data_IF_556836118229
#
_entry.id   IF_556836118229
#
_cell.length_a   1.000
_cell.length_b   1.000
_cell.length_c   1.000
_cell.angle_alpha   90.00
_cell.angle_beta   90.00
_cell.angle_gamma   90.00
#
_symmetry.space_group_name_H-M   'P 1'
#
loop_
_entity.id
_entity.type
_entity.pdbx_description
1 polymer ?
#
# COMPACT_ATOMS: atom_id res chain seq x y z
N UNK A 1 -10.21 14.05 27.04
CA UNK A 1 -11.13 14.39 28.06
C UNK A 1 -10.57 15.62 28.83
N UNK A 2 -11.82 16.32 29.62
CA UNK A 2 -11.27 17.52 30.61
C UNK A 2 -10.07 16.25 31.30
N UNK A 3 -9.03 16.71 32.10
CA UNK A 3 -8.08 15.74 33.05
C UNK A 3 -7.52 14.36 32.52
N UNK A 4 -7.84 14.55 30.90
CA UNK A 4 -6.25 13.82 30.45
C UNK A 4 -5.80 14.49 29.55
N UNK A 5 -4.16 13.61 29.79
CA UNK A 5 -3.33 14.65 28.72
C UNK A 5 -2.57 12.98 27.81
N UNK A 6 -2.47 13.59 26.27
CA UNK A 6 -1.77 12.49 25.85
C UNK A 6 -0.15 12.05 25.88
N UNK A 7 -0.13 11.16 26.24
CA UNK A 7 1.79 10.23 25.52
C UNK A 7 1.43 9.76 25.19
N UNK A 8 2.87 9.34 24.50
CA UNK A 8 3.58 8.34 23.75
C UNK A 8 3.71 7.09 24.26
N UNK A 9 3.14 6.20 24.14
CA UNK A 9 3.36 4.76 24.83
C UNK A 9 4.14 3.51 23.95
N UNK A 10 5.07 2.77 24.28
CA UNK A 10 5.38 1.74 23.41
C UNK A 10 5.03 0.41 23.40
N UNK A 11 3.75 0.46 24.00
CA UNK A 11 2.85 -0.89 24.33
C UNK A 11 1.69 -0.52 24.13
N UNK A 12 0.59 -1.54 23.39
CA UNK A 12 -0.84 -1.13 22.96
C UNK A 12 -1.19 -0.41 21.60
N UNK A 13 -0.31 -0.86 20.62
CA UNK A 13 -0.40 -1.22 19.31
C UNK A 13 -1.49 -1.37 19.06
N UNK A 14 -2.06 -0.24 17.53
CA UNK A 14 -4.03 -0.86 17.34
C UNK A 14 -3.58 -2.17 16.59
N UNK A 15 -4.63 -2.84 16.27
CA UNK A 15 -5.43 -3.86 15.38
C UNK A 15 -4.32 -4.58 16.33
N UNK A 16 -4.05 -5.34 17.57
CA UNK A 16 -2.99 -6.78 18.12
C UNK A 16 -2.43 -6.12 18.04
N UNK A 17 -1.70 -4.72 17.57
CA UNK A 17 -0.22 -4.67 17.48
C UNK A 17 0.18 -4.85 16.13
N UNK A 18 -0.37 -5.12 14.91
CA UNK A 18 -0.30 -5.21 13.62
C UNK A 18 -0.06 -4.22 12.94
N UNK A 19 -0.84 -2.90 13.54
CA UNK A 19 -0.67 -1.66 12.68
C UNK A 19 0.18 -0.72 13.27
N UNK A 20 1.99 -0.50 13.29
CA UNK A 20 2.57 0.51 13.31
C UNK A 20 3.45 0.16 12.79
N UNK A 21 4.52 1.28 12.97
CA UNK A 21 5.72 2.10 11.99
C UNK A 21 7.07 1.78 13.10
N UNK A 22 6.68 0.52 13.71
CA UNK A 22 8.11 0.88 14.94
C UNK A 22 9.02 -0.01 14.68
N UNK A 23 8.66 -0.90 13.65
CA UNK A 23 9.80 -1.89 13.27
C UNK A 23 10.05 -2.19 11.52
N UNK A 24 11.09 -2.13 10.91
CA UNK A 24 10.92 -2.38 9.42
C UNK A 24 9.70 -3.14 8.73
N UNK A 25 9.48 -4.66 9.49
CA UNK A 25 8.64 -5.33 8.60
C UNK A 25 7.23 -5.44 9.06
N UNK A 26 6.71 -4.28 10.24
CA UNK A 26 5.48 -3.92 10.28
C UNK A 26 5.09 -3.03 9.00
N UNK A 27 6.28 -1.49 9.18
CA UNK A 27 6.24 -0.70 8.14
C UNK A 27 6.04 -1.24 7.01
N UNK A 28 6.93 -2.11 6.59
CA UNK A 28 6.64 -2.64 5.60
C UNK A 28 5.10 -3.16 4.90
N UNK A 29 4.58 -3.86 6.27
CA UNK A 29 3.66 -4.68 5.88
C UNK A 29 2.38 -3.23 5.37
N UNK A 30 2.43 -2.12 6.52
CA UNK A 30 1.27 -0.88 6.05
C UNK A 30 1.83 -0.09 5.07
N UNK A 31 3.13 0.25 4.30
CA UNK A 31 3.09 0.22 3.22
C UNK A 31 3.06 -0.62 1.79
N UNK A 32 2.70 -1.48 2.65
CA UNK A 32 1.97 -2.97 0.90
C UNK A 32 0.65 -2.47 0.98
N UNK A 33 0.16 -2.83 2.27
CA UNK A 33 -1.11 -2.09 2.11
C UNK A 33 -2.14 -0.64 1.67
N UNK A 34 -1.01 0.02 2.04
CA UNK A 34 -1.01 1.92 1.52
C UNK A 34 -0.96 1.30 -0.09
N UNK A 35 0.32 1.22 -0.85
CA UNK A 35 0.18 0.40 -2.49
C UNK A 35 -0.96 -0.32 -2.60
N UNK A 36 -1.91 -1.05 -1.97
CA UNK A 36 -2.86 -1.89 -2.93
C UNK A 36 -4.43 -1.69 -2.25
N UNK A 37 -4.13 -0.03 -1.53
CA UNK A 37 -5.31 0.24 -1.07
C UNK A 37 -5.86 -0.18 -0.34
N UNK A 38 -5.22 -1.59 0.54
CA UNK A 38 -6.47 -2.36 1.67
C UNK A 38 -6.44 -1.78 2.48
N UNK A 39 -7.78 -1.19 2.86
CA UNK A 39 -7.99 -0.62 4.04
C UNK A 39 -7.47 0.50 4.60
N UNK A 40 -6.83 0.97 3.51
CA UNK A 40 -6.14 2.48 3.81
C UNK A 40 -6.76 3.43 4.78
N UNK A 41 -7.70 3.68 4.70
CA UNK A 41 -8.62 5.22 5.12
C UNK A 41 -8.56 4.95 6.70
N UNK A 42 -8.19 3.45 7.36
CA UNK A 42 -8.36 3.50 8.71
C UNK A 42 -7.33 4.09 9.13
N UNK A 43 -5.68 3.35 8.29
CA UNK A 43 -4.56 3.86 8.37
C UNK A 43 -4.37 5.39 8.41
N UNK A 44 -4.87 5.76 7.60
CA UNK A 44 -4.70 7.21 7.14
C UNK A 44 -5.56 8.04 8.14
N UNK A 45 -6.21 7.64 8.95
CA UNK A 45 -7.34 8.58 9.84
C UNK A 45 -6.60 8.36 11.08
N UNK A 46 -5.80 6.74 11.50
CA UNK A 46 -5.29 6.58 12.69
C UNK A 46 -3.75 7.25 12.75
N UNK A 47 -3.39 7.60 11.51
CA UNK A 47 -2.09 8.14 11.63
C UNK A 47 -2.24 9.62 11.69
N UNK A 48 -3.29 10.53 11.55
CA UNK A 48 -3.82 11.82 11.44
C UNK A 48 -3.90 11.88 12.77
N UNK A 49 -4.75 11.42 13.54
CA UNK A 49 -5.18 11.50 14.84
C UNK A 49 -4.15 11.36 15.44
N UNK A 50 -3.12 10.77 15.49
CA UNK A 50 -2.20 10.92 16.31
C UNK A 50 -0.97 11.43 16.06
N UNK A 51 -0.42 11.61 14.61
CA UNK A 51 0.44 12.56 14.50
C UNK A 51 0.50 14.05 14.15
N UNK A 52 -1.34 13.94 13.78
CA UNK A 52 -1.68 15.85 12.74
C UNK A 52 -2.17 15.69 11.16
N UNK A 53 -2.61 16.70 11.01
CA UNK A 53 -2.87 16.68 9.72
C UNK A 53 -1.76 17.07 8.66
N UNK A 54 -0.77 17.39 9.11
CA UNK A 54 0.33 17.56 8.05
C UNK A 54 0.91 16.23 7.27
N UNK A 55 0.25 15.05 8.08
CA UNK A 55 1.02 13.93 7.04
C UNK A 55 -0.10 13.71 6.30
N UNK A 56 -0.80 14.38 5.45
CA UNK A 56 -0.95 13.89 4.65
C UNK A 56 -0.92 13.88 3.34
N UNK A 57 0.18 14.94 3.52
CA UNK A 57 1.65 14.82 2.13
C UNK A 57 1.90 13.73 1.88
N UNK A 58 2.24 13.04 3.13
CA UNK A 58 2.78 11.47 3.29
C UNK A 58 1.85 10.54 2.06
N UNK A 59 0.46 10.48 2.70
CA UNK A 59 -0.20 9.44 2.13
C UNK A 59 -0.75 9.95 0.21
N UNK A 60 -0.63 11.26 0.37
CA UNK A 60 -1.01 11.72 -0.87
C UNK A 60 0.53 11.50 -2.02
N UNK A 61 1.13 11.40 -1.48
CA UNK A 61 2.95 10.98 -2.57
C UNK A 61 2.53 9.38 -2.55
N UNK A 62 2.65 8.39 -1.36
CA UNK A 62 2.62 7.30 -1.30
C UNK A 62 0.98 6.51 -2.31
N UNK A 63 0.10 7.54 -2.31
CA UNK A 63 -1.08 6.39 -2.87
C UNK A 63 -0.59 7.20 -4.61
N UNK A 64 -0.34 8.15 -4.55
CA UNK A 64 0.04 9.13 -6.23
C UNK A 64 1.01 8.20 -6.53
N UNK A 65 2.05 8.41 -6.05
CA UNK A 65 3.65 7.43 -6.97
C UNK A 65 3.31 5.84 -6.30
N UNK A 66 2.82 5.25 -5.72
CA UNK A 66 2.91 4.15 -5.49
C UNK A 66 1.52 2.88 -5.90
N UNK A 67 0.32 3.66 -6.04
CA UNK A 67 -0.44 2.63 -6.47
C UNK A 67 -0.97 2.99 -8.04
N UNK A 68 -0.68 4.33 -8.79
CA UNK A 68 -1.11 4.26 -10.05
C UNK A 68 0.38 3.60 -10.99
N UNK A 69 1.75 4.51 -10.04
CA UNK A 69 2.83 3.31 -10.97
C UNK A 69 3.23 2.33 -10.79
N UNK A 70 2.84 1.59 -9.39
CA UNK A 70 3.47 -0.10 -9.25
C UNK A 70 2.07 -0.72 -10.40
N UNK A 71 0.87 -0.31 -9.88
CA UNK A 71 -0.25 -0.48 -10.88
C UNK A 71 0.03 -0.51 -12.23
N UNK A 72 0.19 0.17 -12.92
CA UNK A 72 0.22 0.97 -14.18
C UNK A 72 1.72 -0.76 -15.05
N UNK A 73 3.10 -0.57 -13.90
CA UNK A 73 3.95 -1.34 -14.55
C UNK A 73 3.67 -2.97 -14.02
N UNK A 74 2.97 -3.33 -13.52
CA UNK A 74 2.12 -4.43 -13.39
C UNK A 74 1.19 -5.16 -14.24
N UNK A 75 0.42 -3.88 -14.95
CA UNK A 75 -0.63 -4.15 -16.24
C UNK A 75 0.34 -4.23 -17.26
N UNK A 76 1.36 -3.43 -17.71
CA UNK A 76 2.38 -3.37 -18.66
C UNK A 76 2.73 -4.87 -18.54
N UNK A 77 3.48 -5.40 -17.38
CA UNK A 77 3.85 -6.49 -17.50
C UNK A 77 3.15 -7.72 -18.08
N UNK A 78 2.13 -7.56 -17.42
CA UNK A 78 0.70 -8.59 -17.93
C UNK A 78 0.69 -8.64 -19.27
N UNK A 79 0.50 -7.56 -19.74
CA UNK A 79 0.19 -7.02 -21.46
C UNK A 79 1.30 -7.83 -22.20
N UNK A 80 2.35 -7.34 -21.95
CA UNK A 80 3.84 -7.63 -22.76
C UNK A 80 3.74 -9.44 -22.74
N UNK A 81 3.52 -10.13 -21.51
CA UNK A 81 3.46 -11.79 -21.62
C UNK A 81 2.23 -12.14 -22.40
N UNK A 82 0.83 -11.39 -22.34
CA UNK A 82 -0.29 -12.15 -23.00
C UNK A 82 -0.24 -11.96 -24.28
N UNK A 83 0.69 -10.55 -24.83
CA UNK A 83 1.03 -10.39 -26.64
C UNK A 83 1.56 -11.88 -27.18
N UNK A 84 2.72 -12.07 -26.29
CA UNK A 84 3.34 -12.97 -25.91
C UNK A 84 3.55 -14.61 -26.56
N UNK A 85 2.51 -14.62 -25.86
CA UNK A 85 1.80 -16.01 -25.58
C UNK A 85 0.74 -15.91 -27.02
N UNK A 86 -0.06 -15.55 -27.09
CA UNK A 86 -1.01 -15.20 -28.21
C UNK A 86 -0.05 -15.70 -29.37
N UNK A 87 0.99 -14.76 -29.43
CA UNK A 87 1.70 -14.34 -31.51
C UNK A 87 2.44 -16.02 -31.04
N UNK A 88 2.76 -17.21 -30.05
CA UNK A 88 3.35 -18.12 -29.89
C UNK A 88 2.20 -18.83 -30.51
N UNK A 89 0.99 -19.02 -29.83
CA UNK A 89 -0.03 -20.13 -29.74
C UNK A 89 -0.53 -19.60 -31.69
N UNK A 90 -0.18 -18.57 -32.05
CA UNK A 90 -0.52 -18.58 -33.88
C UNK A 90 -0.17 -18.97 -34.88
N UNK A 91 1.16 -18.46 -34.26
CA UNK A 91 2.53 -19.26 -35.13
C UNK A 91 2.62 -20.86 -34.76
N UNK A 92 2.23 -21.54 -33.89
CA UNK A 92 1.62 -23.23 -33.87
C UNK A 92 0.63 -23.59 -34.66
N UNK A 93 -0.03 -22.72 -34.63
CA UNK A 93 -1.35 -23.10 -35.32
C UNK A 93 -1.13 -23.07 -36.78
N UNK A 94 -0.41 -22.07 -37.74
CA UNK A 94 0.48 -22.12 -38.91
C UNK A 94 1.07 -23.23 -39.32
N UNK A 95 1.89 -24.00 -38.11
CA UNK A 95 2.81 -24.62 -38.31
C UNK A 95 2.13 -26.48 -38.87
N UNK A 96 0.39 -26.08 -38.52
CA UNK A 96 -0.09 -27.26 -38.43
C UNK A 96 -1.61 -27.16 -39.98
#
# INVERSE_FOLDING_TARGET
PVGFICKQTRTGNPNFGYTNFDNFASALLCSFRLITQDFWESLYQLVLRANGPTHVFFFAMVIFLGSFYLLNIILAIVSMSYEQVCKQDLEAEDEL
#
